data_IF_276870055230
#
_entry.id   IF_276870055230
#
_cell.length_a   1.000
_cell.length_b   1.000
_cell.length_c   1.000
_cell.angle_alpha   90.00
_cell.angle_beta   90.00
_cell.angle_gamma   90.00
#
_symmetry.space_group_name_H-M   'P 1'
#
loop_
_entity.id
_entity.type
_entity.pdbx_description
1 polymer ?
#
# COMPACT_ATOMS: atom_id res chain seq x y z
N UNK A 1 11.56 -1.17 -14.51
CA UNK A 1 10.59 -0.33 -13.33
C UNK A 1 9.73 -2.15 -12.70
N UNK A 2 10.17 -2.51 -11.66
CA UNK A 2 9.42 -3.69 -11.24
C UNK A 2 8.07 -3.45 -10.50
N UNK A 3 7.29 -3.89 -11.24
CA UNK A 3 5.72 -3.08 -10.69
C UNK A 3 4.55 -4.17 -10.64
N UNK A 4 3.81 -4.37 -9.48
CA UNK A 4 2.83 -5.00 -8.92
C UNK A 4 1.13 -4.42 -9.48
N UNK A 5 0.72 -4.81 -9.77
CA UNK A 5 -1.15 -4.30 -10.00
C UNK A 5 -2.25 -5.92 -9.60
N UNK A 6 -2.30 -5.10 -8.60
CA UNK A 6 -3.45 -6.29 -7.74
C UNK A 6 -4.83 -5.42 -7.26
N UNK A 7 -5.24 -5.09 -8.24
CA UNK A 7 -6.56 -4.25 -8.49
C UNK A 7 -7.77 -5.09 -8.31
N UNK A 8 -8.65 -4.63 -7.21
CA UNK A 8 -9.82 -5.63 -6.95
C UNK A 8 -9.53 -6.77 -6.44
N UNK A 9 -8.46 -7.07 -6.18
CA UNK A 9 -8.24 -8.48 -5.13
C UNK A 9 -8.76 -8.02 -3.82
N UNK A 10 -8.39 -9.27 -3.08
CA UNK A 10 -9.05 -9.51 -1.82
C UNK A 10 -7.82 -9.26 -0.75
N UNK A 11 -6.93 -8.24 -1.50
CA UNK A 11 -5.83 -8.35 -0.82
C UNK A 11 -6.34 -7.24 0.98
N UNK A 12 -5.40 -7.53 1.81
CA UNK A 12 -5.70 -7.55 3.21
C UNK A 12 -3.83 -6.34 3.61
N UNK A 13 -4.51 -5.84 5.11
CA UNK A 13 -3.12 -5.49 5.77
C UNK A 13 -1.81 -6.47 5.71
N UNK A 14 -2.22 -7.39 5.89
CA UNK A 14 -1.08 -8.77 5.95
C UNK A 14 -0.19 -8.95 4.81
N UNK A 15 -0.79 -8.81 3.75
CA UNK A 15 -0.42 -8.71 2.13
C UNK A 15 -0.11 -7.21 1.72
N UNK A 16 -0.22 -6.26 2.56
CA UNK A 16 0.17 -5.08 2.27
C UNK A 16 1.91 -4.43 3.34
N UNK A 17 2.38 -5.85 4.28
CA UNK A 17 3.46 -5.86 4.89
C UNK A 17 4.18 -6.13 4.26
N UNK A 18 3.84 -6.84 3.49
CA UNK A 18 4.80 -8.04 2.15
C UNK A 18 5.28 -7.20 1.36
N UNK A 19 4.48 -6.83 1.11
CA UNK A 19 4.79 -5.94 -0.40
C UNK A 19 5.42 -4.69 -0.08
N UNK A 20 5.33 -3.93 0.89
CA UNK A 20 6.24 -2.95 1.79
C UNK A 20 7.75 -3.63 1.91
N UNK A 21 8.01 -4.64 2.45
CA UNK A 21 9.08 -5.52 2.72
C UNK A 21 9.81 -5.74 1.75
N UNK A 22 9.91 -5.48 0.69
CA UNK A 22 10.13 -5.62 -1.01
C UNK A 22 10.84 -4.46 -1.04
N UNK A 23 12.34 -4.93 -1.68
CA UNK A 23 13.06 -3.71 -1.81
C UNK A 23 13.32 -3.91 -3.02
N UNK A 24 12.59 -4.34 -4.13
CA UNK A 24 12.71 -4.42 -5.47
C UNK A 24 11.77 -3.69 -5.79
N UNK A 25 10.76 -3.29 -5.50
CA UNK A 25 9.27 -2.76 -6.03
C UNK A 25 9.04 -1.71 -5.79
N UNK A 26 8.93 -0.58 -6.91
CA UNK A 26 8.96 0.62 -7.18
C UNK A 26 7.56 1.14 -7.72
N UNK A 27 6.62 0.40 -8.12
CA UNK A 27 5.64 0.79 -8.41
C UNK A 27 4.01 -0.46 -7.91
N UNK A 28 3.41 -0.27 -7.12
CA UNK A 28 1.91 -1.01 -6.51
C UNK A 28 0.91 0.05 -6.59
N UNK A 29 0.22 -0.87 -7.73
CA UNK A 29 -1.17 -0.53 -7.49
C UNK A 29 -2.10 -1.86 -6.75
N UNK A 30 -2.83 -0.91 -5.87
CA UNK A 30 -4.26 -1.42 -4.81
C UNK A 30 -5.59 -1.37 -5.25
N UNK A 31 -5.82 -0.72 -5.97
CA UNK A 31 -7.31 0.27 -6.48
C UNK A 31 -8.06 -0.55 -5.92
N UNK A 32 -9.12 -0.19 -5.63
CA UNK A 32 -10.38 -0.80 -5.54
C UNK A 32 -10.09 -2.46 -4.03
N UNK A 33 -8.78 -2.25 -3.50
CA UNK A 33 -8.83 -3.23 -2.57
C UNK A 33 -9.09 -2.63 -1.08
N UNK A 34 -10.72 -2.95 -0.99
CA UNK A 34 -11.50 -2.57 0.21
C UNK A 34 -11.01 -3.78 1.79
N UNK A 35 -10.60 -4.47 1.52
CA UNK A 35 -9.75 -4.59 3.08
C UNK A 35 -8.55 -3.82 3.59
N UNK A 36 -8.33 -3.23 2.16
CA UNK A 36 -6.60 -2.26 3.38
C UNK A 36 -7.23 -1.13 4.22
N UNK A 37 -6.72 -1.47 5.22
CA UNK A 37 -6.89 0.25 6.17
C UNK A 37 -5.66 0.53 6.89
N UNK A 38 -6.05 2.15 7.46
CA UNK A 38 -5.02 3.08 7.67
C UNK A 38 -3.84 2.26 8.17
N UNK A 39 -4.12 1.49 9.46
CA UNK A 39 -3.37 0.07 10.10
C UNK A 39 -2.48 -0.59 9.24
N UNK A 40 -2.89 -1.24 8.29
CA UNK A 40 -2.46 -1.79 7.17
C UNK A 40 -1.23 -1.19 6.69
N UNK A 41 -1.64 0.40 5.77
CA UNK A 41 -0.85 1.35 5.18
C UNK A 41 -0.08 1.80 6.09
N UNK A 42 -0.34 1.93 7.75
CA UNK A 42 0.98 2.75 8.33
C UNK A 42 2.29 1.79 8.68
N UNK A 43 1.76 0.51 9.02
CA UNK A 43 2.69 -0.95 8.23
C UNK A 43 3.36 -0.76 7.14
N UNK A 44 2.59 -0.61 6.22
CA UNK A 44 3.63 -0.85 4.65
C UNK A 44 4.44 0.61 5.03
N UNK A 45 4.00 1.81 5.30
CA UNK A 45 4.75 2.63 5.19
C UNK A 45 6.18 2.85 6.09
N UNK A 46 6.10 2.18 7.60
CA UNK A 46 7.13 1.95 7.79
C UNK A 46 8.33 0.70 7.31
N UNK A 47 8.07 0.36 6.41
CA UNK A 47 9.11 -0.95 6.16
C UNK A 47 9.32 -0.76 4.53
N UNK A 48 8.19 0.49 3.97
CA UNK A 48 8.28 0.50 2.47
C UNK A 48 9.94 1.55 2.11
N UNK A 49 10.80 1.34 1.59
CA UNK A 49 12.37 1.72 1.13
C UNK A 49 12.01 2.51 -0.37
N UNK A 50 11.52 1.58 -1.46
CA UNK A 50 12.06 2.03 -2.39
C UNK A 50 10.37 2.37 -3.24
N UNK A 51 9.71 1.97 -2.89
CA UNK A 51 8.63 2.55 -4.00
C UNK A 51 8.26 3.91 -4.06
N UNK A 52 8.14 4.06 -5.74
CA UNK A 52 8.18 5.75 -6.22
C UNK A 52 6.53 5.87 -6.30
N UNK A 53 5.74 4.47 -6.77
CA UNK A 53 4.07 4.94 -7.10
C UNK A 53 3.27 3.86 -6.77
N UNK A 54 2.81 4.42 -5.66
CA UNK A 54 1.78 3.99 -5.19
C UNK A 54 -0.15 4.11 -5.55
N UNK A 55 -0.77 3.56 -5.87
CA UNK A 55 -1.88 3.52 -6.28
C UNK A 55 -2.47 2.99 -5.46
N UNK A 56 -3.78 3.93 -4.32
CA UNK A 56 -5.08 3.37 -3.56
C UNK A 56 -5.82 4.22 -4.04
N UNK A 57 -6.86 4.06 -4.99
CA UNK A 57 -7.76 4.27 -5.50
C UNK A 57 -8.79 3.83 -5.17
N UNK A 58 -9.97 4.20 -4.56
CA UNK A 58 -11.26 3.46 -4.41
C UNK A 58 -10.84 2.51 -3.33
N UNK A 59 -10.09 2.77 -2.30
CA UNK A 59 -9.76 1.82 -1.43
C UNK A 59 -10.56 2.65 0.10
N UNK A 60 -12.02 1.90 0.14
CA UNK A 60 -12.95 2.75 0.90
C UNK A 60 -12.29 2.91 2.81
N UNK A 61 -11.70 2.01 2.83
CA UNK A 61 -11.31 1.96 4.19
C UNK A 61 -9.78 3.24 4.64
N UNK A 62 -9.65 3.64 3.83
CA UNK A 62 -8.63 4.64 4.24
C UNK A 62 -9.54 5.63 4.48
N UNK A 63 -8.48 6.50 5.37
CA UNK A 63 -9.34 8.12 5.87
C UNK A 63 -7.42 8.22 5.59
N UNK A 64 -7.48 10.14 5.97
CA UNK A 64 -6.61 11.27 6.42
C UNK A 64 -5.66 10.70 7.04
N UNK A 65 -5.71 9.94 7.81
CA UNK A 65 -4.53 9.50 8.85
C UNK A 65 -3.86 8.36 8.06
N UNK A 66 -4.25 7.72 7.19
CA UNK A 66 -3.41 7.00 6.12
C UNK A 66 -2.40 7.95 5.44
N UNK A 67 -2.73 8.91 5.26
CA UNK A 67 -1.80 10.27 4.34
C UNK A 67 -0.80 10.55 4.84
N UNK A 68 -1.28 10.49 6.39
CA UNK A 68 -0.03 11.12 7.59
C UNK A 68 1.25 9.86 7.89
N UNK A 69 0.33 8.66 7.41
CA UNK A 69 1.45 7.41 7.91
C UNK A 69 2.25 7.93 6.16
N UNK A 70 1.91 7.87 5.41
CA UNK A 70 2.37 7.80 4.09
C UNK A 70 3.90 9.27 4.22
N UNK A 71 3.34 10.17 4.73
CA UNK A 71 4.55 11.06 4.99
C UNK A 71 6.40 10.46 5.10
N UNK A 72 5.90 8.90 5.95
CA UNK A 72 7.25 8.61 6.22
C UNK A 72 7.88 7.26 5.45
N UNK A 73 7.15 7.28 4.63
CA UNK A 73 7.84 6.17 3.38
C UNK A 73 8.65 6.77 2.55
#
# INVERSE_FOLDING_TARGET
LISIDITGTQTSDTSLKSIGNSNNLRSVTLSYCRQITDLGLTKFATSCTSIEYLNLSFCAQLTDNAIRSMAFC
#
